data_IF_796323592286
#
_entry.id   IF_796323592286
#
_cell.length_a   1.000
_cell.length_b   1.000
_cell.length_c   1.000
_cell.angle_alpha   90.00
_cell.angle_beta   90.00
_cell.angle_gamma   90.00
#
_symmetry.space_group_name_H-M   'P 1'
#
loop_
_entity.id
_entity.type
_entity.pdbx_description
1 polymer ?
#
# COMPACT_ATOMS: atom_id res chain seq x y z
N UNK A 1 -11.26 -16.96 7.17
CA UNK A 1 -11.27 -16.12 5.26
C UNK A 1 -10.21 -15.09 5.26
N UNK A 2 -9.29 -15.17 4.49
CA UNK A 2 -8.57 -13.82 5.10
C UNK A 2 -8.80 -12.62 4.07
N UNK A 3 -8.81 -11.58 4.19
CA UNK A 3 -9.11 -10.35 3.50
C UNK A 3 -8.07 -10.06 2.83
N UNK A 4 -7.96 -10.41 1.46
CA UNK A 4 -7.02 -10.00 0.37
C UNK A 4 -6.93 -8.88 0.36
N UNK A 5 -6.18 -7.77 -0.21
CA UNK A 5 -5.72 -6.60 -0.91
C UNK A 5 -4.95 -6.53 -1.81
N UNK A 6 -5.65 -5.62 -2.77
CA UNK A 6 -5.18 -5.89 -4.24
C UNK A 6 -4.76 -4.05 -3.86
N UNK A 7 -3.47 -3.93 -4.22
CA UNK A 7 -2.86 -2.56 -4.40
C UNK A 7 -2.77 -2.64 -6.32
N UNK A 8 -3.08 -0.80 -6.40
CA UNK A 8 -3.34 -0.87 -7.81
C UNK A 8 -3.15 0.88 -8.08
N UNK A 9 -2.50 1.33 -9.64
CA UNK A 9 -2.15 2.70 -10.04
C UNK A 9 -3.92 3.11 -10.60
N UNK A 10 -3.82 4.47 -10.43
CA UNK A 10 -5.02 4.97 -11.48
C UNK A 10 -4.68 6.47 -11.08
N UNK A 11 -5.26 6.99 -12.25
CA UNK A 11 -4.39 8.73 -12.40
C UNK A 11 -5.63 9.43 -11.55
N UNK A 12 -6.53 9.07 -11.39
CA UNK A 12 -7.55 9.65 -10.56
C UNK A 12 -8.75 8.52 -9.42
N UNK A 13 -9.18 9.26 -8.44
CA UNK A 13 -10.51 8.63 -7.66
C UNK A 13 -11.05 7.92 -8.66
N UNK A 14 -11.69 8.68 -9.13
CA UNK A 14 -13.38 8.34 -10.51
C UNK A 14 -12.47 7.15 -11.18
N UNK A 15 -11.39 6.92 -11.42
CA UNK A 15 -10.91 5.69 -12.43
C UNK A 15 -11.02 4.71 -11.35
N UNK A 16 -10.54 4.95 -10.19
CA UNK A 16 -10.08 3.87 -9.02
C UNK A 16 -11.24 3.36 -8.76
N UNK A 17 -12.59 4.77 -8.66
CA UNK A 17 -13.86 3.73 -8.54
C UNK A 17 -14.09 2.92 -9.24
N UNK A 18 -14.07 2.67 -10.65
CA UNK A 18 -14.71 2.18 -11.71
C UNK A 18 -14.07 0.67 -11.24
N UNK A 19 -12.97 0.78 -11.51
CA UNK A 19 -12.08 -0.41 -10.88
C UNK A 19 -12.87 -1.58 -10.50
N UNK A 20 -13.50 -2.18 -9.41
CA UNK A 20 -13.98 -3.01 -8.85
C UNK A 20 -15.50 -3.25 -9.76
N UNK A 21 -15.77 -2.63 -10.80
CA UNK A 21 -17.05 -3.19 -11.59
C UNK A 21 -16.87 -3.61 -12.70
N UNK A 22 -15.51 -3.22 -13.41
CA UNK A 22 -15.23 -3.72 -14.59
C UNK A 22 -14.36 -4.55 -14.73
N UNK A 23 -13.55 -5.19 -13.59
CA UNK A 23 -12.57 -5.90 -13.05
C UNK A 23 -13.80 -7.43 -13.35
N UNK A 24 -13.65 -8.71 -13.40
CA UNK A 24 -14.54 -9.97 -13.47
C UNK A 24 -13.71 -10.19 -12.30
N UNK A 25 -14.63 -10.99 -11.26
CA UNK A 25 -14.25 -11.66 -9.86
C UNK A 25 -12.86 -12.60 -9.90
N UNK A 26 -12.91 -13.37 -11.36
CA UNK A 26 -11.78 -14.15 -11.74
C UNK A 26 -10.67 -13.20 -12.35
N UNK A 27 -10.86 -12.19 -12.61
CA UNK A 27 -9.69 -11.39 -12.87
C UNK A 27 -9.10 -9.73 -11.71
N UNK A 28 -10.16 -10.00 -10.78
CA UNK A 28 -9.56 -9.37 -9.25
C UNK A 28 -8.09 -10.19 -9.23
N UNK A 29 -7.83 -11.41 -9.41
CA UNK A 29 -6.34 -11.59 -9.27
C UNK A 29 -5.43 -11.93 -10.57
N UNK A 30 -5.37 -11.30 -11.49
CA UNK A 30 -5.30 -10.99 -12.57
C UNK A 30 -5.03 -9.29 -12.94
N UNK A 31 -3.69 -9.34 -14.00
CA UNK A 31 -3.19 -8.33 -13.95
C UNK A 31 -3.53 -7.35 -14.99
N UNK A 32 -4.72 -7.16 -15.10
CA UNK A 32 -5.66 -6.00 -16.26
C UNK A 32 -4.91 -4.60 -16.14
N UNK A 33 -3.75 -4.26 -15.10
CA UNK A 33 -3.42 -2.88 -15.13
C UNK A 33 -1.96 -2.87 -14.75
N UNK A 34 -1.04 -4.11 -15.33
CA UNK A 34 0.29 -4.47 -15.78
C UNK A 34 1.40 -4.55 -14.14
N UNK A 35 0.48 -3.28 -13.29
CA UNK A 35 1.01 -2.88 -11.96
C UNK A 35 0.61 -3.40 -10.40
N UNK A 36 0.07 -4.00 -10.72
CA UNK A 36 -0.87 -4.40 -9.05
C UNK A 36 -0.40 -5.33 -8.50
N UNK A 37 -0.30 -4.99 -6.86
CA UNK A 37 0.16 -5.97 -6.10
C UNK A 37 -0.87 -6.40 -5.14
N UNK A 38 -0.80 -7.91 -4.82
CA UNK A 38 -1.38 -8.83 -4.22
C UNK A 38 -0.64 -9.02 -2.79
N UNK A 39 -1.30 -8.68 -1.52
CA UNK A 39 -0.87 -8.73 -0.18
C UNK A 39 -1.98 -9.03 0.82
N UNK A 40 -1.33 -9.54 1.73
CA UNK A 40 -2.17 -9.71 3.25
C UNK A 40 -2.16 -8.37 3.70
N UNK A 41 -1.27 -7.46 4.04
CA UNK A 41 -0.75 -6.53 4.24
C UNK A 41 -1.65 -5.17 4.18
N UNK A 42 -2.50 -4.75 5.50
CA UNK A 42 -3.32 -3.63 5.00
C UNK A 42 -2.89 -2.49 4.19
N UNK A 43 -3.96 -1.43 4.09
CA UNK A 43 -3.55 -0.51 3.63
C UNK A 43 -2.87 0.61 4.76
N UNK A 44 -3.77 0.16 5.91
CA UNK A 44 -2.92 1.01 7.01
C UNK A 44 -2.21 0.73 7.71
N UNK A 45 -1.07 -0.60 7.78
CA UNK A 45 -0.14 -1.10 8.03
C UNK A 45 0.76 -0.62 6.97
N UNK A 46 -0.05 -0.76 5.61
CA UNK A 46 1.58 -0.08 4.89
C UNK A 46 2.04 1.29 4.97
N UNK A 47 0.94 1.93 5.33
CA UNK A 47 1.06 3.34 5.67
C UNK A 47 1.27 3.68 6.96
N UNK A 48 1.39 3.19 7.80
CA UNK A 48 2.17 2.99 9.03
C UNK A 48 3.39 2.76 8.79
N UNK A 49 3.89 1.96 8.69
CA UNK A 49 5.45 1.34 8.06
C UNK A 49 6.00 2.16 7.44
N UNK A 50 5.50 2.80 6.45
CA UNK A 50 6.69 4.13 5.58
C UNK A 50 6.66 4.97 6.30
N UNK A 51 5.31 5.53 7.18
CA UNK A 51 5.61 6.95 7.77
C UNK A 51 6.37 7.27 8.90
N UNK A 52 6.24 5.75 9.83
CA UNK A 52 7.10 6.04 11.15
C UNK A 52 8.56 5.47 10.90
N UNK A 53 8.61 4.15 9.69
CA UNK A 53 9.82 3.36 9.53
C UNK A 53 10.77 4.93 8.89
N UNK A 54 10.37 5.50 7.86
CA UNK A 54 11.16 6.45 6.63
C UNK A 54 11.06 7.39 6.96
N UNK A 55 9.92 8.21 7.42
CA UNK A 55 9.05 9.47 7.70
C UNK A 55 9.78 10.11 9.00
N UNK A 56 9.93 9.03 9.79
CA UNK A 56 10.34 9.38 11.39
C UNK A 56 8.34 9.80 11.98
N UNK A 57 7.13 9.73 11.47
CA UNK A 57 6.22 10.02 12.37
C UNK A 57 5.73 8.86 13.11
N UNK A 58 5.28 9.40 14.53
CA UNK A 58 5.14 8.28 15.49
C UNK A 58 3.51 7.79 15.18
N UNK A 59 3.54 6.90 15.36
CA UNK A 59 2.49 5.49 15.00
C UNK A 59 1.22 5.80 15.54
N UNK A 60 0.69 6.78 16.30
CA UNK A 60 -0.37 7.40 16.73
C UNK A 60 -0.61 9.11 16.09
N UNK A 61 0.54 8.96 15.35
CA UNK A 61 -0.33 10.19 14.08
C UNK A 61 0.14 9.81 12.82
N UNK A 62 0.19 8.88 12.27
CA UNK A 62 -0.28 8.16 11.08
C UNK A 62 -2.06 8.43 11.28
N UNK A 63 -1.85 9.33 9.95
CA UNK A 63 -3.65 9.98 9.55
C UNK A 63 -3.97 8.49 8.40
N UNK A 64 -5.16 8.67 9.46
CA UNK A 64 -6.24 7.59 8.81
C UNK A 64 -6.40 7.98 6.91
N UNK A 65 -6.65 6.59 6.41
CA UNK A 65 -6.60 6.33 4.77
C UNK A 65 -8.20 7.26 4.08
N UNK A 66 -7.72 7.66 3.00
CA UNK A 66 -8.96 8.32 2.22
C UNK A 66 -10.67 7.34 1.93
N UNK A 67 -11.29 7.20 2.31
CA UNK A 67 -12.35 6.25 1.59
C UNK A 67 -12.65 6.67 0.37
N UNK A 68 -12.65 6.33 -0.64
CA UNK A 68 -12.75 6.60 -1.96
C UNK A 68 -14.03 5.99 -2.49
N UNK A 69 -14.34 4.68 -2.24
CA UNK A 69 -15.72 3.94 -2.31
C UNK A 69 -15.94 2.83 -1.14
N UNK A 70 -17.22 2.87 -0.85
CA UNK A 70 -17.68 1.50 0.38
C UNK A 70 -18.85 1.04 -0.60
N UNK A 71 -18.27 -0.20 -0.58
CA UNK A 71 -19.66 -1.00 -1.19
C UNK A 71 -19.95 -2.23 0.00
N UNK A 72 -21.06 -2.84 -0.47
CA UNK A 72 -21.20 -3.99 0.76
C UNK A 72 -20.07 -5.03 0.77
N UNK A 73 -19.53 -5.33 -0.62
CA UNK A 73 -19.01 -6.32 -1.11
C UNK A 73 -17.27 -5.84 -1.30
N UNK A 74 -17.46 -4.66 -1.27
CA UNK A 74 -15.50 -4.15 -1.55
C UNK A 74 -15.56 -2.76 -0.81
N UNK A 75 -14.50 -2.13 -0.90
CA UNK A 75 -14.02 -0.61 -0.45
C UNK A 75 -12.72 -0.65 -1.19
N UNK A 76 -12.59 0.49 -1.79
CA UNK A 76 -11.37 1.15 -2.28
C UNK A 76 -11.15 2.46 -1.53
N UNK A 77 -9.59 2.25 -0.82
CA UNK A 77 -9.20 3.33 -0.11
C UNK A 77 -7.62 4.11 -1.06
N UNK A 78 -7.55 5.19 -1.02
CA UNK A 78 -6.58 5.57 -1.73
C UNK A 78 -5.25 6.24 -0.66
N UNK A 79 -4.09 5.75 -0.85
CA UNK A 79 -2.97 6.14 -0.46
C UNK A 79 -2.81 6.96 -0.33
N UNK A 80 -1.88 7.99 0.45
CA UNK A 80 -1.66 9.45 0.14
C UNK A 80 -0.28 9.33 -0.53
N UNK A 81 0.29 10.54 -0.71
CA UNK A 81 1.40 10.59 -1.47
C UNK A 81 2.53 10.87 -0.68
N UNK A 82 2.52 11.38 0.67
CA UNK A 82 3.42 11.46 1.81
C UNK A 82 3.79 9.77 2.29
N UNK A 83 3.21 8.75 2.09
CA UNK A 83 3.19 7.31 1.77
C UNK A 83 4.24 6.68 0.57
N UNK A 84 3.87 7.21 -0.68
CA UNK A 84 3.95 6.74 -1.71
C UNK A 84 5.04 7.30 -2.20
N UNK A 85 5.44 8.32 -2.23
CA UNK A 85 6.57 9.47 -2.33
C UNK A 85 8.10 8.95 -1.56
N UNK A 86 7.86 8.82 -0.08
CA UNK A 86 9.40 8.41 0.47
C UNK A 86 10.20 7.58 0.04
N UNK A 87 9.26 6.18 -0.67
CA UNK A 87 9.55 4.84 -1.35
C UNK A 87 10.52 4.95 -2.35
N UNK A 88 10.42 6.22 -3.39
CA UNK A 88 10.82 6.38 -4.49
C UNK A 88 11.93 6.90 -4.62
N UNK A 89 12.41 8.07 -3.12
CA UNK A 89 14.09 8.32 -3.05
C UNK A 89 14.58 7.74 -1.92
N UNK A 90 14.13 6.66 -1.01
CA UNK A 90 15.27 6.09 -0.44
C UNK A 90 16.07 5.25 -0.90
N UNK A 91 17.22 4.91 -0.25
CA UNK A 91 18.41 3.99 -0.78
C UNK A 91 18.42 3.06 0.04
N UNK A 92 19.09 1.73 0.09
CA UNK A 92 18.92 0.78 0.78
C UNK A 92 19.03 0.60 2.28
N UNK A 93 19.93 1.56 2.38
CA UNK A 93 20.52 1.82 3.93
C UNK A 93 19.31 2.67 5.00
N UNK A 94 18.71 3.50 3.82
CA UNK A 94 17.47 3.77 4.82
C UNK A 94 16.01 3.07 4.41
N UNK A 95 16.08 2.08 4.06
CA UNK A 95 14.91 0.86 3.71
C UNK A 95 15.55 -0.21 4.75
N UNK A 96 16.48 -0.88 5.00
CA UNK A 96 16.68 -1.75 6.24
C UNK A 96 16.97 -0.68 7.60
N UNK A 97 17.11 0.44 7.59
CA UNK A 97 16.84 0.83 9.27
C UNK A 97 15.55 1.21 8.88
N UNK A 98 14.39 1.65 8.38
CA UNK A 98 13.00 1.76 8.42
C UNK A 98 12.58 0.15 8.70
N UNK A 99 13.00 -1.23 8.33
CA UNK A 99 12.76 -1.83 8.50
C UNK A 99 12.90 -2.40 9.83
N UNK A 100 14.62 -2.03 9.81
CA UNK A 100 14.19 -2.76 11.71
C UNK A 100 14.00 -1.71 12.73
N UNK A 101 13.00 -0.36 12.38
CA UNK A 101 12.39 0.44 13.06
C UNK A 101 11.07 -0.18 13.34
N UNK A 102 10.40 -0.48 12.21
CA UNK A 102 9.30 -0.98 11.98
C UNK A 102 9.36 -2.63 12.88
N UNK A 103 9.80 -3.40 12.69
CA UNK A 103 10.43 -4.18 13.72
C UNK A 103 9.92 -3.83 15.42
N UNK A 104 10.84 -3.26 15.88
CA UNK A 104 11.04 -2.64 16.78
C UNK A 104 9.19 -2.16 17.89
N UNK A 105 8.57 -1.50 16.41
CA UNK A 105 7.07 -0.53 16.67
C UNK A 105 5.89 -1.72 17.41
N UNK A 106 6.04 -1.12 19.20
CA UNK A 106 5.08 -2.21 19.75
C UNK A 106 3.75 -2.00 19.57
N UNK A 107 2.68 -2.89 19.28
CA UNK A 107 1.33 -2.75 18.86
C UNK A 107 1.18 -2.67 17.17
N UNK A 108 1.74 -2.68 16.71
CA UNK A 108 2.26 -2.54 15.32
C UNK A 108 0.90 -3.87 14.74
N UNK A 109 0.01 -3.62 13.52
CA UNK A 109 -0.41 -4.79 12.61
C UNK A 109 0.84 -5.10 11.56
N UNK A 110 0.67 -6.40 11.40
CA UNK A 110 1.61 -6.86 9.99
C UNK A 110 2.73 -7.66 10.56
N UNK A 111 3.99 -7.40 9.27
CA UNK A 111 5.11 -8.28 9.78
C UNK A 111 5.82 -8.14 10.91
N UNK A 112 6.38 -8.99 11.81
CA UNK A 112 7.05 -8.38 13.05
C UNK A 112 8.81 -8.62 12.18
N UNK A 113 8.83 -9.57 11.84
CA UNK A 113 10.62 -9.79 11.57
C UNK A 113 11.27 -8.87 10.13
N UNK A 114 12.09 -8.13 10.60
CA UNK A 114 12.97 -6.85 9.48
C UNK A 114 13.39 -7.94 8.40
N UNK A 115 13.81 -8.92 8.13
CA UNK A 115 13.95 -9.16 6.58
C UNK A 115 12.48 -9.50 6.37
N UNK A 116 11.38 -10.03 6.55
CA UNK A 116 10.41 -9.60 6.00
C UNK A 116 9.67 -8.20 5.31
N UNK A 117 9.96 -7.32 6.82
CA UNK A 117 9.79 -5.62 6.52
C UNK A 117 10.37 -5.34 5.14
N UNK A 118 12.08 -5.97 5.11
CA UNK A 118 12.70 -5.03 4.35
C UNK A 118 12.20 -5.85 3.18
N UNK A 119 11.84 -6.90 2.84
CA UNK A 119 11.10 -7.10 1.12
C UNK A 119 10.00 -6.60 1.01
N UNK A 120 9.07 -6.87 1.68
CA UNK A 120 7.52 -6.11 1.40
C UNK A 120 8.11 -4.08 1.17
N UNK A 121 9.29 -3.38 2.04
CA UNK A 121 9.43 -1.96 1.37
C UNK A 121 10.26 -1.98 0.19
N UNK A 122 10.97 -2.72 -0.16
CA UNK A 122 11.30 -3.22 -1.49
C UNK A 122 10.30 -3.27 -2.63
N UNK A 123 9.63 -4.59 -2.55
CA UNK A 123 8.07 -4.89 -3.44
C UNK A 123 7.54 -3.10 -3.84
N UNK A 124 7.30 -2.52 -2.59
CA UNK A 124 6.69 -1.12 -2.19
C UNK A 124 7.46 -0.34 -3.25
N UNK A 125 8.25 -0.13 -2.91
CA UNK A 125 9.27 1.13 -3.81
C UNK A 125 9.16 0.70 -5.46
N UNK A 126 9.54 -0.82 -6.06
CA UNK A 126 9.56 -1.05 -7.30
C UNK A 126 7.41 -0.51 -7.80
N UNK A 127 6.21 -0.91 -6.88
CA UNK A 127 5.60 -0.47 -7.16
C UNK A 127 5.37 0.72 -7.29
N UNK A 128 6.14 2.00 -5.90
CA UNK A 128 5.52 3.22 -6.47
C UNK A 128 6.30 4.03 -7.29
N UNK A 129 7.52 3.32 -7.95
CA UNK A 129 8.67 3.95 -9.09
C UNK A 129 7.62 3.65 -10.21
N UNK A 130 6.83 2.77 -10.46
CA UNK A 130 5.41 2.14 -11.67
C UNK A 130 4.81 2.74 -11.88
N UNK A 131 4.55 3.41 -10.33
CA UNK A 131 3.09 4.42 -10.20
C UNK A 131 3.79 5.45 -11.02
N UNK A 132 4.85 6.23 -10.48
CA UNK A 132 5.56 7.14 -10.60
C UNK A 132 5.30 7.66 -12.19
N UNK A 133 6.02 6.67 -12.63
CA UNK A 133 6.02 6.49 -14.42
C UNK A 133 4.98 6.72 -15.02
N UNK A 134 3.83 6.02 -14.94
CA UNK A 134 2.13 5.85 -15.35
C UNK A 134 1.90 7.23 -14.62
N UNK A 135 2.07 8.24 -13.83
CA UNK A 135 1.32 9.47 -13.81
C UNK A 135 0.63 8.66 -12.66
N UNK A 136 0.45 8.03 -12.17
CA UNK A 136 -0.93 7.30 -11.36
C UNK A 136 -0.69 7.32 -9.74
N UNK A 137 -1.74 7.67 -8.93
CA UNK A 137 -2.15 7.62 -7.63
C UNK A 137 -2.47 5.90 -7.28
N UNK A 138 -1.82 5.68 -5.87
CA UNK A 138 -1.89 4.79 -5.29
C UNK A 138 -3.26 4.26 -5.01
N UNK A 139 -3.95 3.06 -5.04
CA UNK A 139 -5.22 2.62 -4.44
C UNK A 139 -4.75 1.41 -3.77
N UNK A 140 -6.24 1.26 -2.92
CA UNK A 140 -6.35 -0.10 -2.36
C UNK A 140 -7.68 -0.74 -2.35
N UNK A 141 -8.08 -1.69 -2.91
CA UNK A 141 -8.71 -2.42 -2.95
C UNK A 141 -8.90 -3.80 -2.17
N UNK A 142 -10.38 -3.98 -1.50
CA UNK A 142 -10.20 -4.27 -0.02
C UNK A 142 -11.65 -5.22 -0.27
N UNK A 143 -11.78 -6.39 -0.13
CA UNK A 143 -12.89 -7.35 -0.18
C UNK A 143 -12.74 -8.47 0.82
N UNK A 144 -13.56 -9.12 1.46
CA UNK A 144 -13.96 -10.24 2.37
C UNK A 144 -13.51 -11.61 1.38
#
# INVERSE_FOLDING_TARGET
MGVTYKYFGAPDGATAARVPISMRPEELGGDELGQGMFTKIKPETVAAMVLTGIEGVPLHRVPPLELVVLHPDYAVVKLPMTVVDPLRGVGEESVGAAAFIWSTVPDRGGPRDAFTVYQLLHEWQDFSHRLHEAGHQAYCLVWP
#
